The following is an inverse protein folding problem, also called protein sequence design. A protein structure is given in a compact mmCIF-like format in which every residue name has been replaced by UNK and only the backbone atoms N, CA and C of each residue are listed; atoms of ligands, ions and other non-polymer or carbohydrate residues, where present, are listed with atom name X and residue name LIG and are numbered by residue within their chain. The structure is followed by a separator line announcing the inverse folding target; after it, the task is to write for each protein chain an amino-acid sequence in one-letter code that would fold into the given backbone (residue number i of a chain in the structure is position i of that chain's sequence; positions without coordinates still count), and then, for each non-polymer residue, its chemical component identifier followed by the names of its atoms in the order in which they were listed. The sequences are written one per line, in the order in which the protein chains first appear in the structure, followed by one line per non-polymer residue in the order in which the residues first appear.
data_IF_674333893839
#
_entry.id   IF_674333893839
#
_cell.length_a   1.000
_cell.length_b   1.000
_cell.length_c   1.000
_cell.angle_alpha   90.00
_cell.angle_beta   90.00
_cell.angle_gamma   90.00
#
_symmetry.space_group_name_H-M   'P 1'
#
loop_
_entity.id
_entity.type
_entity.pdbx_description
1 polymer ?
#
# COMPACT_ATOMS: atom_id res chain seq x y z
N UNK A 1 9.84 3.48 -2.83
CA UNK A 1 9.49 2.22 -2.22
C UNK A 1 10.33 1.58 -1.29
N UNK A 2 10.60 1.41 -0.02
CA UNK A 2 11.42 0.58 0.70
C UNK A 2 10.80 -0.16 1.56
N UNK A 3 10.69 -1.14 2.00
CA UNK A 3 10.24 -2.12 2.99
C UNK A 3 11.67 -3.72 3.05
N UNK A 4 12.22 -3.43 4.19
CA UNK A 4 12.96 -4.45 4.18
C UNK A 4 12.32 -5.09 5.13
N UNK A 5 12.74 -6.65 5.21
CA UNK A 5 12.22 -7.76 5.71
C UNK A 5 13.60 -8.79 5.30
N UNK A 6 14.55 -8.98 6.47
CA UNK A 6 15.01 -10.50 6.65
C UNK A 6 14.29 -11.32 6.43
N UNK A 7 14.76 -11.96 5.30
CA UNK A 7 14.56 -13.48 5.31
C UNK A 7 14.90 -14.62 4.37
N UNK A 8 15.54 -15.94 4.70
CA UNK A 8 16.16 -16.59 4.34
C UNK A 8 15.72 -17.40 3.33
N UNK A 9 15.69 -17.66 2.22
CA UNK A 9 15.95 -18.84 1.33
C UNK A 9 14.74 -18.85 0.77
N UNK A 10 13.95 -17.89 -0.02
CA UNK A 10 12.52 -18.00 -0.76
C UNK A 10 13.04 -17.02 -2.35
N UNK A 11 12.66 -17.67 -3.18
CA UNK A 11 12.91 -17.00 -4.70
C UNK A 11 12.30 -15.72 -5.00
N UNK A 12 13.51 -15.26 -5.45
CA UNK A 12 13.63 -13.03 -5.27
C UNK A 12 12.41 -13.17 -6.05
N UNK A 13 11.17 -12.77 -6.02
CA UNK A 13 10.17 -11.83 -6.75
C UNK A 13 10.49 -10.67 -5.33
N UNK A 14 11.09 -9.32 -6.04
CA UNK A 14 11.50 -8.40 -5.11
C UNK A 14 10.04 -8.34 -4.27
N UNK A 15 10.45 -7.89 -2.91
CA UNK A 15 9.85 -8.26 -1.89
C UNK A 15 9.04 -7.00 -1.52
N UNK A 16 9.72 -5.86 -2.12
CA UNK A 16 8.76 -4.66 -1.96
C UNK A 16 7.79 -4.02 -3.27
N UNK A 17 7.18 -5.17 -4.29
CA UNK A 17 6.39 -5.38 -5.08
C UNK A 17 5.49 -6.28 -5.40
N UNK A 18 4.77 -6.23 -4.03
CA UNK A 18 3.65 -7.29 -3.97
C UNK A 18 2.45 -6.93 -3.89
N UNK A 19 2.30 -5.49 -3.98
CA UNK A 19 1.49 -4.39 -3.89
C UNK A 19 1.66 -3.43 -5.11
N UNK A 20 0.78 -3.44 -6.26
CA UNK A 20 0.95 -2.04 -7.23
C UNK A 20 -0.49 -1.13 -7.20
N UNK A 21 0.51 -0.07 -6.94
CA UNK A 21 -0.84 1.34 -7.07
C UNK A 21 -1.77 1.60 -8.24
N UNK A 22 -2.59 1.37 -8.70
CA UNK A 22 -3.37 1.73 -10.16
C UNK A 22 -4.10 2.65 -10.19
N UNK A 23 -4.19 3.45 -11.04
CA UNK A 23 -5.32 4.37 -11.72
C UNK A 23 -4.90 5.65 -10.89
N UNK A 24 -3.65 6.02 -10.13
CA UNK A 24 -3.49 7.02 -9.55
C UNK A 24 -3.19 8.49 -10.45
N UNK A 25 -4.11 9.30 -9.85
CA UNK A 25 -3.79 10.84 -10.99
C UNK A 25 -2.93 11.87 -10.50
N UNK A 26 -2.29 12.80 -11.06
CA UNK A 26 -1.53 13.00 -10.91
C UNK A 26 -1.62 14.46 -9.83
N UNK A 27 -3.12 14.70 -8.85
CA UNK A 27 -3.61 15.43 -8.26
C UNK A 27 -4.97 15.41 -8.07
N UNK A 28 -5.03 15.60 -6.59
CA UNK A 28 -6.78 14.84 -6.06
C UNK A 28 -7.02 16.78 -5.54
N UNK A 29 -8.25 17.02 -5.33
CA UNK A 29 -9.16 17.87 -5.09
C UNK A 29 -8.72 17.99 -3.97
N UNK A 30 -8.34 19.29 -3.17
CA UNK A 30 -8.52 19.75 -1.81
C UNK A 30 -9.93 19.28 -1.21
N UNK A 31 -9.46 18.37 0.09
CA UNK A 31 -10.87 18.35 0.98
C UNK A 31 -11.90 17.05 0.26
N UNK A 32 -11.11 16.28 -0.62
CA UNK A 32 -11.94 15.23 -1.38
C UNK A 32 -11.59 14.63 -0.53
N UNK A 33 -12.45 13.02 -0.80
CA UNK A 33 -12.25 11.84 -0.26
C UNK A 33 -10.94 10.93 -1.81
N UNK A 34 -10.05 10.87 -1.03
CA UNK A 34 -8.81 10.05 -2.04
C UNK A 34 -9.09 8.66 -2.05
N UNK A 35 -9.50 7.85 -2.86
CA UNK A 35 -9.48 6.85 -3.05
C UNK A 35 -8.02 5.98 -3.83
N UNK A 36 -7.75 5.39 -2.61
CA UNK A 36 -6.49 4.81 -4.11
C UNK A 36 -6.88 3.28 -4.52
N UNK A 37 -6.56 2.76 -5.56
CA UNK A 37 -6.82 1.29 -5.90
C UNK A 37 -5.19 0.40 -5.77
N UNK A 38 -5.54 -0.50 -5.06
CA UNK A 38 -4.27 -1.35 -5.73
C UNK A 38 -4.69 -2.98 -6.01
N UNK A 39 -3.46 -3.52 -6.34
CA UNK A 39 -3.44 -4.98 -6.71
C UNK A 39 -2.60 -5.61 -5.86
N UNK A 40 -2.76 -7.25 -5.34
CA UNK A 40 -1.93 -7.98 -5.10
C UNK A 40 -1.34 -8.79 -5.89
N UNK A 41 0.51 -9.24 -5.59
CA UNK A 41 0.62 -10.07 -6.05
C UNK A 41 -0.06 -11.21 -5.82
N UNK A 42 0.04 -12.50 -6.89
CA UNK A 42 -0.84 -13.75 -6.67
C UNK A 42 0.03 -14.86 -4.88
N UNK A 43 0.89 -13.95 -4.98
CA UNK A 43 1.78 -15.16 -3.54
C UNK A 43 1.18 -14.05 -2.25
N UNK A 44 0.97 -12.79 -2.69
CA UNK A 44 1.11 -11.90 -1.86
C UNK A 44 -0.32 -12.40 -0.66
N UNK A 45 -0.26 -12.29 0.65
CA UNK A 45 -1.34 -12.37 1.65
C UNK A 45 -1.31 -11.52 2.55
N UNK A 46 -2.50 -10.49 2.35
CA UNK A 46 -2.46 -9.56 3.34
C UNK A 46 -3.24 -9.83 4.83
N UNK A 47 -2.18 -9.20 5.80
CA UNK A 47 -2.59 -8.91 7.53
C UNK A 47 -3.56 -8.10 7.79
N UNK A 48 -4.21 -8.40 9.06
CA UNK A 48 -5.42 -7.39 9.31
C UNK A 48 -4.41 -6.59 9.60
N UNK A 49 -3.25 -6.69 10.08
CA UNK A 49 -2.12 -5.35 10.57
C UNK A 49 -1.44 -4.20 9.13
N UNK A 50 -2.07 -4.80 8.11
CA UNK A 50 -1.29 -4.58 6.65
C UNK A 50 -2.29 -2.75 6.86
N UNK A 51 -1.58 -1.35 6.52
CA UNK A 51 -1.98 -0.61 5.87
C UNK A 51 -1.69 0.05 5.04
N UNK A 52 -2.42 1.25 4.67
CA UNK A 52 -1.89 2.03 3.51
C UNK A 52 -1.77 3.41 3.91
N UNK A 53 -0.24 3.79 3.62
CA UNK A 53 -0.12 5.08 4.08
C UNK A 53 -0.09 6.04 3.07
N UNK A 54 -0.43 7.55 3.29
CA UNK A 54 0.35 8.30 2.50
C UNK A 54 1.56 9.66 3.03
N UNK A 55 2.83 9.87 1.98
CA UNK A 55 3.72 9.50 2.76
C UNK A 55 4.20 11.43 1.78
N UNK A 56 4.67 12.17 2.60
CA UNK A 56 5.42 13.32 1.62
C UNK A 56 6.91 12.38 0.61
N UNK A 57 6.88 13.12 -0.43
CA UNK A 57 7.96 12.06 -1.01
C UNK A 57 9.22 12.91 -0.33
N UNK A 58 10.21 12.35 -0.34
CA UNK A 58 11.34 12.22 0.34
C UNK A 58 11.54 11.79 2.06
N UNK A 59 10.56 10.98 2.59
CA UNK A 59 10.51 10.05 3.36
C UNK A 59 11.23 9.32 3.90
N UNK A 60 11.99 9.26 4.95
CA UNK A 60 12.99 8.23 5.32
C UNK A 60 12.61 6.71 6.04
N UNK A 61 11.65 7.17 6.76
CA UNK A 61 11.10 6.13 7.79
C UNK A 61 9.50 6.02 7.93
N UNK A 62 9.33 4.57 8.02
CA UNK A 62 7.45 4.45 7.84
C UNK A 62 6.63 5.06 8.76
N UNK A 63 7.61 5.70 10.12
CA UNK A 63 6.97 6.55 10.93
C UNK A 63 6.67 8.18 10.38
N UNK A 64 7.32 8.62 9.35
CA UNK A 64 6.89 9.73 8.40
C UNK A 64 5.90 9.88 7.53
N UNK A 65 4.48 9.13 8.01
CA UNK A 65 3.43 9.09 7.30
C UNK A 65 2.51 10.29 7.28
N UNK A 66 2.03 10.90 6.67
CA UNK A 66 1.10 11.81 7.21
C UNK A 66 -0.27 11.43 7.56
N UNK A 67 -1.08 10.46 6.94
CA UNK A 67 -2.07 10.06 7.44
C UNK A 67 -2.13 8.13 6.61
N UNK A 68 -2.84 7.21 7.17
CA UNK A 68 -2.91 5.50 6.98
C UNK A 68 -4.11 5.28 7.48
N UNK A 69 -4.62 4.28 6.34
CA UNK A 69 -5.95 3.59 6.93
C UNK A 69 -5.35 2.03 6.32
N UNK A 70 -5.99 1.28 7.88
CA UNK A 70 -6.32 -0.20 7.71
C UNK A 70 -6.26 -1.00 6.42
N UNK A 71 -6.18 -1.91 6.22
CA UNK A 71 -6.03 -2.83 4.91
C UNK A 71 -7.37 -3.29 5.40
N UNK A 72 -8.59 -3.39 4.50
CA UNK A 72 -9.79 -4.59 5.01
C UNK A 72 -9.71 -5.53 4.08
N UNK A 73 -9.69 -6.74 5.01
CA UNK A 73 -8.88 -8.23 4.18
C UNK A 73 -10.43 -8.70 3.76
N UNK A 74 -10.64 -8.35 2.31
CA UNK A 74 -10.82 -9.26 1.56
C UNK A 74 -10.71 -10.84 0.87
N UNK A 75 -10.65 -11.77 1.67
CA UNK A 75 -10.70 -13.33 1.35
C UNK A 75 -10.42 -13.16 -0.03
N UNK A 76 -9.50 -14.04 -1.16
CA UNK A 76 -9.59 -14.65 -2.44
C UNK A 76 -9.52 -12.92 -3.70
N UNK A 77 -9.96 -11.59 -2.99
CA UNK A 77 -9.35 -10.85 -3.87
C UNK A 77 -8.41 -10.69 -4.25
N UNK A 78 -7.84 -10.37 -5.24
CA UNK A 78 -6.43 -9.73 -5.61
C UNK A 78 -6.29 -8.02 -6.07
N UNK A 79 -7.63 -7.62 -5.98
CA UNK A 79 -7.63 -5.93 -6.24
C UNK A 79 -8.34 -5.32 -4.75
N UNK A 80 -7.82 -4.34 -3.81
CA UNK A 80 -8.19 -3.89 -2.99
C UNK A 80 -8.34 -2.13 -2.91
N UNK A 81 -8.57 -1.55 -2.30
CA UNK A 81 -8.87 -0.25 -2.11
C UNK A 81 -8.39 0.79 -0.86
N UNK A 82 -7.94 2.04 -0.75
CA UNK A 82 -7.79 2.82 0.56
C UNK A 82 -8.27 3.55 0.29
N UNK A 83 -9.14 4.43 1.35
CA UNK A 83 -10.40 5.13 0.94
C UNK A 83 -9.73 6.39 2.42
N UNK A 84 -9.24 7.32 1.61
CA UNK A 84 -8.52 8.44 2.68
C UNK A 84 -9.57 9.84 2.68
N UNK A 85 -10.35 9.84 3.77
CA UNK A 85 -11.27 11.65 4.12
C UNK A 85 -10.33 12.53 4.37
N UNK A 86 -10.71 13.26 3.50
CA UNK A 86 -10.26 14.46 3.58
C UNK A 86 -10.41 15.75 4.37
#
# INVERSE_FOLDING_TARGET
MKATRRESGKIWSSTFSQVVFTDIPHSYPPSTTVTCRYTYSTAFQPNSRDWVGIFKVGWSTIKDYHTFVWVEQEEGQLTSQAVFKG
#
